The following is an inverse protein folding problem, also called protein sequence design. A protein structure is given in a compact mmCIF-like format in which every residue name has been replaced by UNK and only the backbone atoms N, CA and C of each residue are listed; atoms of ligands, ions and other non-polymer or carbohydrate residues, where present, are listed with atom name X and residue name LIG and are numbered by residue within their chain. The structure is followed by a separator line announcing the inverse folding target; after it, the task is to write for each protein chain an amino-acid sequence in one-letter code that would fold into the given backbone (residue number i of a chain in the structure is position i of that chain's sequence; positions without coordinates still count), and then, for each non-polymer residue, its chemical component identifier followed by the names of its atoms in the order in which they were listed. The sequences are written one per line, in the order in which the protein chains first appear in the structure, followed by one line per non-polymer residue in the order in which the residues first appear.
data_IF_200454390538
#
_entry.id   IF_200454390538
#
_cell.length_a   1.000
_cell.length_b   1.000
_cell.length_c   1.000
_cell.angle_alpha   90.00
_cell.angle_beta   90.00
_cell.angle_gamma   90.00
#
_symmetry.space_group_name_H-M   'P 1'
#
loop_
_entity.id
_entity.type
_entity.pdbx_description
1 polymer ?
#
# COMPACT_ATOMS: atom_id res chain seq x y z
N UNK A 1 5.09 -11.47 -0.59
CA UNK A 1 5.34 -9.96 -0.58
C UNK A 1 6.38 -9.37 0.52
N UNK A 2 6.80 -8.50 -0.23
CA UNK A 2 7.66 -7.85 1.03
C UNK A 2 6.93 -7.01 1.51
N UNK A 3 6.87 -7.57 3.24
CA UNK A 3 7.22 -6.66 4.01
C UNK A 3 8.03 -5.07 3.95
N UNK A 4 7.69 -3.91 3.68
CA UNK A 4 8.38 -2.86 3.95
C UNK A 4 8.06 -2.18 5.37
N UNK A 5 9.22 -1.68 6.17
CA UNK A 5 8.79 -0.52 6.93
C UNK A 5 9.51 0.87 6.80
N UNK A 6 9.00 1.41 7.15
CA UNK A 6 9.43 2.89 6.75
C UNK A 6 9.35 4.26 7.73
N UNK A 7 10.32 5.07 7.55
CA UNK A 7 9.81 6.49 8.28
C UNK A 7 8.43 7.21 8.50
N UNK A 8 7.61 7.33 9.18
CA UNK A 8 6.73 8.48 9.03
C UNK A 8 6.55 9.38 10.11
N UNK A 9 5.74 10.50 10.04
CA UNK A 9 5.84 12.00 11.00
C UNK A 9 6.00 11.27 12.69
N UNK A 10 5.07 10.24 12.69
CA UNK A 10 4.89 9.83 14.30
C UNK A 10 5.86 8.29 14.35
N UNK A 11 6.79 7.56 14.13
CA UNK A 11 7.08 6.55 14.37
C UNK A 11 6.77 5.80 12.62
N UNK A 12 7.55 4.78 12.63
CA UNK A 12 7.42 3.80 11.58
C UNK A 12 6.25 3.38 11.23
N UNK A 13 6.35 2.81 10.01
CA UNK A 13 4.95 2.80 8.93
C UNK A 13 5.12 1.39 8.50
N UNK A 14 4.46 0.13 8.52
CA UNK A 14 4.09 -0.81 7.93
C UNK A 14 3.21 -0.96 6.46
N UNK A 15 3.68 -1.61 5.54
CA UNK A 15 3.62 -1.85 4.30
C UNK A 15 3.50 -2.78 3.58
N UNK A 16 3.71 -2.62 2.86
CA UNK A 16 3.45 -3.75 1.58
C UNK A 16 3.89 -3.09 -0.05
N UNK A 17 4.68 -3.29 -0.58
CA UNK A 17 5.42 -2.89 -1.70
C UNK A 17 5.39 -4.10 -2.70
N UNK A 18 5.21 -4.26 -4.01
CA UNK A 18 5.75 -4.23 -5.35
C UNK A 18 6.09 -3.40 -5.78
N UNK A 19 7.32 -3.51 -6.74
CA UNK A 19 7.89 -2.46 -7.53
C UNK A 19 7.40 -3.51 -8.96
N UNK A 20 7.33 -2.97 -9.72
CA UNK A 20 6.76 -3.15 -11.38
C UNK A 20 8.40 -3.43 -12.07
N UNK A 21 8.08 -4.38 -12.92
CA UNK A 21 9.36 -4.68 -13.30
C UNK A 21 10.31 -3.42 -14.52
N UNK A 22 9.01 -2.65 -15.19
CA UNK A 22 9.43 -1.34 -15.95
C UNK A 22 9.96 -0.37 -15.00
N UNK A 23 11.00 -0.10 -15.22
CA UNK A 23 11.66 0.75 -13.70
C UNK A 23 10.71 2.88 -14.19
N UNK A 24 10.01 2.97 -15.22
CA UNK A 24 9.55 4.25 -15.91
C UNK A 24 7.83 3.36 -15.25
N UNK A 25 7.43 2.66 -14.88
CA UNK A 25 6.43 2.32 -14.55
C UNK A 25 5.67 3.79 -13.29
N UNK A 26 4.14 3.92 -13.59
CA UNK A 26 3.48 4.83 -12.26
C UNK A 26 3.62 3.81 -11.18
N UNK A 27 3.68 4.78 -10.31
CA UNK A 27 3.21 4.38 -9.02
C UNK A 27 1.62 4.66 -8.24
N UNK A 28 0.92 3.56 -8.20
CA UNK A 28 0.11 3.24 -7.48
C UNK A 28 0.10 3.85 -5.78
N UNK A 29 -0.23 4.76 -4.67
CA UNK A 29 -0.66 4.29 -3.46
C UNK A 29 -1.53 4.01 -2.86
N UNK A 30 -2.06 3.09 -2.43
CA UNK A 30 -3.16 2.79 -2.14
C UNK A 30 -3.57 2.78 -0.64
N UNK A 31 -4.50 3.91 -0.03
CA UNK A 31 -4.61 4.02 1.49
C UNK A 31 -6.21 3.71 1.95
N UNK A 32 -5.72 3.09 3.05
CA UNK A 32 -7.12 2.11 3.77
C UNK A 32 -8.80 3.22 4.19
N UNK A 33 -9.71 3.01 4.40
CA UNK A 33 -10.31 3.74 4.65
C UNK A 33 -10.09 4.28 6.46
N UNK A 34 -10.78 4.83 7.27
CA UNK A 34 -10.52 5.05 8.74
C UNK A 34 -10.31 4.01 9.44
N UNK A 35 -9.26 4.95 10.64
CA UNK A 35 -8.80 3.33 11.06
C UNK A 35 -9.46 3.25 12.37
N UNK A 36 -10.30 4.36 12.81
CA UNK A 36 -11.50 3.96 13.87
C UNK A 36 -12.67 3.37 13.66
N UNK A 37 -12.76 2.92 12.34
CA UNK A 37 -13.96 2.34 11.99
C UNK A 37 -13.65 1.27 11.42
N UNK A 38 -12.53 0.52 11.40
CA UNK A 38 -11.75 -0.97 11.15
C UNK A 38 -10.92 -0.68 10.15
N UNK A 39 -10.83 0.05 9.34
CA UNK A 39 -9.74 0.39 8.47
C UNK A 39 -8.32 -0.05 8.35
N UNK A 40 -7.52 -0.74 7.29
CA UNK A 40 -6.30 -1.29 7.79
C UNK A 40 -5.93 -1.64 5.81
N UNK A 41 -4.66 -1.53 5.84
CA UNK A 41 -4.41 -1.97 4.77
C UNK A 41 -4.67 -3.69 4.08
N UNK A 42 -5.28 -4.32 5.11
CA UNK A 42 -5.95 -5.58 4.80
C UNK A 42 -7.46 -5.49 4.31
N UNK A 43 -8.10 -4.47 4.14
CA UNK A 43 -9.30 -4.68 3.98
C UNK A 43 -9.43 -4.80 2.19
N UNK A 44 -10.61 -5.22 2.01
CA UNK A 44 -10.51 -6.17 0.89
C UNK A 44 -10.53 -5.40 0.18
N UNK A 45 -11.38 -4.24 0.09
CA UNK A 45 -11.36 -3.02 -1.33
C UNK A 45 -10.27 -2.57 -1.52
N UNK A 46 -9.14 -2.31 -0.77
CA UNK A 46 -7.66 -1.87 -0.65
C UNK A 46 -6.82 -2.81 -1.37
N UNK A 47 -7.09 -4.09 -0.65
CA UNK A 47 -6.38 -5.26 -1.19
C UNK A 47 -6.91 -5.85 -2.91
N UNK A 48 -7.71 -5.66 -3.06
CA UNK A 48 -8.62 -5.57 -4.44
C UNK A 48 -7.67 -4.83 -5.50
N UNK A 49 -7.47 -3.35 -5.17
CA UNK A 49 -6.93 -1.84 -5.68
C UNK A 49 -5.79 -2.40 -5.63
N UNK A 50 -4.86 -2.69 -4.71
CA UNK A 50 -3.54 -3.04 -4.93
C UNK A 50 -3.27 -4.13 -6.10
N UNK A 51 -3.95 -5.02 -5.85
CA UNK A 51 -3.24 -6.01 -7.18
C UNK A 51 -4.33 -5.33 -8.39
N UNK A 52 -5.39 -4.88 -8.54
CA UNK A 52 -5.86 -4.46 -9.52
C UNK A 52 -4.63 -3.35 -10.56
N UNK A 53 -3.72 -2.37 -9.70
CA UNK A 53 -3.05 -1.46 -10.46
C UNK A 53 -1.58 -2.00 -10.09
N UNK A 54 -1.30 -3.37 -9.74
CA UNK A 54 0.11 -4.44 -10.07
C UNK A 54 -0.23 -4.97 -11.28
N UNK A 55 -1.36 -5.55 -11.82
CA UNK A 55 -1.82 -6.25 -12.73
C UNK A 55 -1.49 -5.36 -14.00
N UNK A 56 -2.39 -3.98 -13.78
CA UNK A 56 -1.70 -3.10 -14.84
C UNK A 56 -0.09 -2.56 -15.14
N UNK A 57 0.38 -3.22 -14.36
CA UNK A 57 1.79 -2.95 -14.64
C UNK A 57 2.07 -1.35 -13.63
N UNK A 58 1.44 -1.13 -12.69
CA UNK A 58 2.44 -0.29 -11.82
C UNK A 58 3.28 -0.89 -10.47
N UNK A 59 3.76 0.13 -10.32
CA UNK A 59 4.65 -0.23 -8.79
C UNK A 59 3.41 0.14 -7.97
N UNK A 60 3.03 -1.02 -6.57
CA UNK A 60 1.93 -0.33 -5.52
C UNK A 60 2.78 -0.59 -4.19
N UNK A 61 2.01 0.24 -3.55
CA UNK A 61 1.95 0.55 -1.90
C UNK A 61 1.05 0.47 -1.21
N UNK A 62 0.57 -0.17 -0.55
CA UNK A 62 -0.60 -0.06 0.76
C UNK A 62 0.41 0.11 2.13
N UNK A 63 0.04 0.99 2.92
CA UNK A 63 0.31 0.81 4.48
C UNK A 63 -0.74 1.45 5.38
N UNK A 64 -0.65 0.48 6.38
CA UNK A 64 -1.40 1.02 7.72
C UNK A 64 -0.68 2.59 7.87
N UNK A 65 -2.14 3.19 8.20
CA UNK A 65 -2.39 4.73 9.11
C UNK A 65 -1.10 4.63 10.66
N UNK A 66 -0.88 5.66 11.20
CA UNK A 66 -1.27 5.83 12.71
C UNK A 66 -2.08 6.84 13.25
N UNK A 67 -2.74 6.39 13.88
CA UNK A 67 -3.34 6.57 14.81
C UNK A 67 -3.63 8.01 15.66
#
# INVERSE_FOLDING_TARGET
MPEVIFNGPAGRLEGRYQPSKEKSAPIAIILHPHPQFGGTMNNQIVYQLFYLFQKRGFTTLRFNFRS
#
